data_IF_615486408489
#
_entry.id   IF_615486408489
#
_cell.length_a   1.000
_cell.length_b   1.000
_cell.length_c   1.000
_cell.angle_alpha   90.00
_cell.angle_beta   90.00
_cell.angle_gamma   90.00
#
_symmetry.space_group_name_H-M   'P 1'
#
loop_
_entity.id
_entity.type
_entity.pdbx_description
1 polymer ?
#
# COMPACT_ATOMS: atom_id res chain seq x y z
N UNK A 1 54.15 12.29 -32.98
CA UNK A 1 53.25 12.88 -31.81
C UNK A 1 53.68 14.18 -31.49
N UNK A 2 53.14 15.22 -31.61
CA UNK A 2 53.32 16.76 -30.91
C UNK A 2 52.87 16.65 -29.61
N UNK A 3 53.89 17.21 -28.49
CA UNK A 3 53.94 17.15 -27.35
C UNK A 3 52.46 17.87 -26.69
N UNK A 4 51.63 18.79 -27.44
CA UNK A 4 50.10 18.56 -27.34
C UNK A 4 49.20 17.58 -27.34
N UNK A 5 49.24 16.63 -28.48
CA UNK A 5 48.36 15.11 -28.51
C UNK A 5 48.68 14.83 -27.17
N UNK A 6 49.94 14.49 -26.79
CA UNK A 6 50.11 13.38 -25.59
C UNK A 6 49.42 14.07 -24.32
N UNK A 7 49.60 15.43 -24.28
CA UNK A 7 48.67 16.02 -23.39
C UNK A 7 47.55 15.74 -23.20
N UNK A 8 46.66 15.90 -24.68
CA UNK A 8 45.02 15.52 -24.49
C UNK A 8 44.77 14.72 -24.35
N UNK A 9 45.67 13.11 -24.56
CA UNK A 9 45.38 11.95 -24.62
C UNK A 9 45.33 11.54 -23.31
N UNK A 10 46.04 12.13 -22.05
CA UNK A 10 46.44 11.99 -20.60
C UNK A 10 45.57 12.69 -20.06
N UNK A 11 45.30 13.91 -20.46
CA UNK A 11 43.62 14.34 -20.07
C UNK A 11 42.31 13.59 -19.98
N UNK A 12 42.37 12.57 -21.63
CA UNK A 12 40.72 11.96 -21.88
C UNK A 12 40.97 10.91 -20.77
N UNK A 13 42.10 10.04 -20.80
CA UNK A 13 42.82 9.17 -20.12
C UNK A 13 42.10 9.48 -18.50
N UNK A 14 42.69 10.27 -17.93
CA UNK A 14 42.22 10.88 -16.49
C UNK A 14 40.59 11.21 -16.17
N UNK A 15 40.25 11.54 -17.37
CA UNK A 15 38.83 12.09 -17.27
C UNK A 15 37.50 10.73 -17.46
N UNK A 16 37.90 9.38 -18.40
CA UNK A 16 37.60 8.15 -18.25
C UNK A 16 37.54 7.35 -17.13
N UNK A 17 38.74 7.64 -16.57
CA UNK A 17 39.82 6.61 -15.76
C UNK A 17 38.70 7.28 -14.29
N UNK A 18 38.44 8.90 -14.05
CA UNK A 18 37.82 9.04 -12.99
C UNK A 18 35.95 9.07 -13.15
N UNK A 19 35.91 8.91 -14.72
CA UNK A 19 34.21 8.90 -14.92
C UNK A 19 34.04 7.10 -14.40
N UNK A 20 34.83 6.31 -14.79
CA UNK A 20 34.75 4.80 -14.35
C UNK A 20 34.36 4.77 -12.55
N UNK A 21 35.73 5.71 -12.03
CA UNK A 21 35.37 5.01 -10.52
C UNK A 21 34.55 5.73 -10.10
N UNK A 22 33.88 6.59 -10.39
CA UNK A 22 32.40 7.68 -10.09
C UNK A 22 31.39 6.80 -10.71
N UNK A 23 31.29 6.07 -11.57
CA UNK A 23 30.18 5.32 -12.31
C UNK A 23 30.62 3.68 -11.33
N UNK A 24 31.21 3.50 -11.24
CA UNK A 24 31.90 2.00 -10.11
C UNK A 24 31.55 2.30 -8.58
N UNK A 25 31.22 3.39 -8.13
CA UNK A 25 30.99 4.28 -6.76
C UNK A 25 29.76 4.71 -6.37
N UNK A 26 29.30 4.88 -7.82
CA UNK A 26 27.65 5.44 -8.05
C UNK A 26 26.79 4.17 -7.84
N UNK A 27 27.35 2.75 -8.85
CA UNK A 27 27.00 1.58 -8.93
C UNK A 27 26.94 0.83 -7.36
N UNK A 28 28.23 0.73 -6.63
CA UNK A 28 28.04 0.59 -5.66
C UNK A 28 27.33 0.98 -4.22
N UNK A 29 27.16 2.06 -4.67
CA UNK A 29 26.04 2.69 -3.68
C UNK A 29 25.06 2.57 -4.24
N UNK A 30 24.24 2.28 -5.48
CA UNK A 30 22.93 2.12 -5.56
C UNK A 30 22.46 0.77 -5.40
N UNK A 31 23.65 -0.67 -5.29
CA UNK A 31 23.63 -1.42 -5.41
C UNK A 31 23.46 -2.13 -4.13
N UNK A 32 23.99 -1.58 -3.06
CA UNK A 32 24.13 -1.67 -1.64
C UNK A 32 22.74 -0.92 -0.91
N UNK A 33 21.74 -0.37 -1.84
CA UNK A 33 20.90 -0.17 -1.20
C UNK A 33 19.68 -1.41 -1.29
N UNK A 34 19.91 -2.13 -2.04
CA UNK A 34 18.84 -3.49 -2.84
C UNK A 34 18.76 -4.28 -1.29
N UNK A 35 19.47 -4.65 -0.69
CA UNK A 35 19.54 -5.67 0.16
C UNK A 35 19.37 -5.19 1.70
N UNK A 36 19.32 -4.22 2.24
CA UNK A 36 18.95 -3.67 3.62
C UNK A 36 17.45 -4.08 3.83
N UNK A 37 17.68 -4.81 5.27
CA UNK A 37 16.51 -5.14 5.50
C UNK A 37 15.65 -4.14 6.58
N UNK A 38 14.68 -4.42 7.24
CA UNK A 38 14.40 -3.23 7.93
C UNK A 38 14.90 -3.20 9.47
N UNK A 39 15.54 -4.51 9.74
CA UNK A 39 16.21 -4.43 10.91
C UNK A 39 17.93 -3.71 10.87
N UNK A 40 18.38 -3.46 9.74
CA UNK A 40 19.66 -2.62 9.05
C UNK A 40 18.79 -1.19 8.74
N UNK A 41 18.09 -1.08 9.04
CA UNK A 41 17.32 0.47 8.62
C UNK A 41 17.14 1.00 10.06
N UNK A 42 16.17 0.41 10.84
CA UNK A 42 15.60 0.59 11.69
C UNK A 42 16.66 0.09 13.25
N UNK A 43 17.37 0.85 14.22
CA UNK A 43 17.86 0.77 15.12
C UNK A 43 17.01 0.05 16.32
N UNK A 44 15.74 -0.10 15.97
CA UNK A 44 14.84 -0.64 17.54
C UNK A 44 13.08 -0.88 16.74
N UNK A 45 13.73 -2.23 16.35
CA UNK A 45 12.42 -3.16 15.49
C UNK A 45 12.43 -4.16 16.33
N UNK A 46 10.51 -3.78 16.56
CA UNK A 46 10.45 -4.19 18.15
C UNK A 46 9.55 -5.81 17.20
N UNK A 47 9.29 -6.05 16.55
CA UNK A 47 8.17 -7.45 16.42
C UNK A 47 7.88 -7.40 14.57
N UNK A 48 8.00 -8.16 14.09
CA UNK A 48 7.21 -9.21 12.99
C UNK A 48 6.21 -9.67 13.47
N UNK A 49 4.37 -9.50 13.69
CA UNK A 49 3.45 -10.51 13.41
C UNK A 49 2.81 -10.85 12.81
N UNK A 50 2.33 -12.52 12.63
CA UNK A 50 1.51 -12.49 11.33
C UNK A 50 0.44 -12.13 12.26
N UNK A 51 -0.98 -11.46 11.20
CA UNK A 51 -1.85 -11.08 11.47
C UNK A 51 -2.81 -12.80 11.11
N UNK A 52 -4.21 -12.52 11.77
CA UNK A 52 -5.05 -13.84 11.93
C UNK A 52 -5.30 -13.90 10.26
N UNK A 53 -5.16 -15.29 10.10
CA UNK A 53 -5.38 -15.52 8.99
C UNK A 53 -7.31 -15.13 8.95
N UNK A 54 -8.14 -15.04 8.24
CA UNK A 54 -9.60 -14.82 7.57
C UNK A 54 -9.80 -15.49 6.37
N UNK A 55 -10.12 -16.56 6.35
CA UNK A 55 -10.91 -17.40 4.94
C UNK A 55 -12.26 -16.90 4.64
N UNK A 56 -12.44 -17.17 3.46
CA UNK A 56 -13.96 -17.17 3.02
C UNK A 56 -14.73 -18.35 3.64
N UNK A 57 -15.35 -18.12 4.53
CA UNK A 57 -16.74 -18.88 4.69
C UNK A 57 -17.55 -18.88 3.76
N UNK A 58 -17.66 -19.03 2.41
CA UNK A 58 -18.75 -19.72 1.93
C UNK A 58 -18.88 -20.97 2.01
N UNK A 59 -20.85 -21.45 1.97
CA UNK A 59 -20.94 -22.62 1.86
C UNK A 59 -19.11 -23.87 1.33
N UNK A 60 -19.03 -25.07 1.89
CA UNK A 60 -17.77 -25.78 1.79
C UNK A 60 -17.66 -26.31 0.65
N UNK A 61 -16.59 -25.88 -0.30
CA UNK A 61 -16.60 -25.74 -1.56
C UNK A 61 -15.68 -27.22 -1.34
N UNK A 62 -16.26 -28.50 -2.29
CA UNK A 62 -15.83 -29.58 -1.97
C UNK A 62 -14.58 -29.76 -2.57
N UNK A 63 -13.72 -28.51 -3.48
CA UNK A 63 -12.82 -29.29 -4.30
C UNK A 63 -11.85 -28.12 -4.10
N UNK A 64 -11.78 -27.15 -3.25
CA UNK A 64 -10.69 -26.23 -2.73
C UNK A 64 -9.93 -26.51 -1.36
N UNK A 65 -8.75 -26.52 -0.62
CA UNK A 65 -8.20 -26.74 0.17
C UNK A 65 -8.42 -25.85 1.17
N UNK A 66 -9.39 -25.66 2.07
CA UNK A 66 -8.99 -24.56 2.93
C UNK A 66 -8.00 -23.73 3.26
N UNK A 67 -6.95 -24.04 2.65
CA UNK A 67 -5.47 -22.98 2.89
C UNK A 67 -5.54 -22.39 1.80
N UNK A 68 -6.12 -22.55 0.96
CA UNK A 68 -5.59 -21.73 -0.38
C UNK A 68 -6.01 -20.32 -0.56
N UNK A 69 -7.60 -19.46 -0.24
CA UNK A 69 -8.07 -18.30 -0.06
C UNK A 69 -7.70 -17.85 0.83
N UNK A 70 -6.81 -16.75 0.87
CA UNK A 70 -6.10 -16.05 2.21
C UNK A 70 -6.20 -14.74 2.13
N UNK A 71 -6.63 -14.10 3.41
CA UNK A 71 -6.53 -12.64 3.73
C UNK A 71 -4.99 -12.16 3.42
N UNK A 72 -4.91 -11.04 2.41
CA UNK A 72 -3.51 -10.59 2.25
C UNK A 72 -3.77 -8.76 2.15
N UNK A 73 -2.70 -8.50 1.88
CA UNK A 73 -2.74 -6.81 1.65
C UNK A 73 -3.44 -5.76 2.94
N UNK A 74 -2.95 -6.17 3.84
CA UNK A 74 -3.87 -5.87 5.47
C UNK A 74 -3.63 -3.83 5.27
N UNK A 75 -4.84 -3.41 5.75
CA UNK A 75 -4.34 -2.03 6.27
C UNK A 75 -5.15 -2.03 7.75
N UNK A 76 -4.92 -0.65 8.27
CA UNK A 76 -4.36 -0.67 9.25
C UNK A 76 -5.38 0.69 9.87
N UNK A 77 -5.84 1.38 10.88
CA UNK A 77 -6.52 2.36 11.61
C UNK A 77 -7.01 2.34 13.01
N UNK A 78 -6.53 3.46 13.64
CA UNK A 78 -7.56 3.30 14.94
C UNK A 78 -9.10 3.56 14.77
N UNK A 79 -9.61 2.82 15.83
CA UNK A 79 -11.14 3.06 15.87
C UNK A 79 -11.76 3.52 17.42
N UNK A 80 -11.47 4.46 17.98
CA UNK A 80 -12.01 4.69 18.95
C UNK A 80 -10.16 4.23 19.77
N UNK A 81 -9.85 3.71 20.50
CA UNK A 81 -8.65 2.86 21.07
C UNK A 81 -8.19 1.84 20.94
N UNK A 82 -9.19 0.85 19.58
CA UNK A 82 -8.95 -0.58 18.99
C UNK A 82 -8.21 -0.09 17.77
N UNK A 83 -7.39 -0.97 17.61
CA UNK A 83 -7.29 -0.79 16.07
C UNK A 83 -7.72 -1.75 15.47
N UNK A 84 -8.30 -1.16 14.29
CA UNK A 84 -9.53 -1.84 12.81
C UNK A 84 -8.26 -2.25 11.93
N UNK A 85 -8.60 -3.63 11.29
CA UNK A 85 -7.49 -4.11 10.36
C UNK A 85 -8.53 -4.21 9.13
N UNK A 86 -8.30 -4.15 8.10
CA UNK A 86 -9.22 -4.50 6.66
C UNK A 86 -7.63 -5.33 6.29
N UNK A 87 -8.83 -6.03 5.40
CA UNK A 87 -8.20 -7.62 4.27
C UNK A 87 -8.66 -7.54 2.92
N UNK A 88 -7.76 -7.71 1.73
CA UNK A 88 -8.26 -8.18 0.76
C UNK A 88 -8.56 -9.81 1.13
N UNK A 89 -9.27 -10.51 0.54
CA UNK A 89 -9.42 -11.83 0.40
C UNK A 89 -10.18 -12.01 -1.53
N UNK A 90 -9.82 -12.84 -1.45
CA UNK A 90 -10.29 -12.95 -3.00
C UNK A 90 -10.83 -14.90 -3.51
N UNK A 91 -11.82 -14.95 -4.48
CA UNK A 91 -12.16 -16.34 -4.56
C UNK A 91 -11.24 -17.05 -5.38
N UNK A 92 -10.06 -16.78 -6.08
CA UNK A 92 -9.24 -17.16 -6.47
C UNK A 92 -8.38 -17.17 -5.83
N UNK A 93 -6.98 -18.45 -6.19
CA UNK A 93 -5.72 -18.71 -5.38
C UNK A 93 -4.77 -17.54 -5.78
N UNK A 94 -4.45 -16.67 -4.80
CA UNK A 94 -3.39 -15.44 -5.13
C UNK A 94 -2.10 -16.19 -4.78
N UNK A 95 -1.69 -16.84 -3.69
CA UNK A 95 -0.33 -17.58 -3.17
C UNK A 95 -0.02 -18.39 -4.44
N UNK A 96 1.48 -18.19 -4.02
CA UNK A 96 2.38 -19.29 -4.72
C UNK A 96 2.37 -20.49 -4.68
N UNK A 97 2.45 -21.36 -5.62
CA UNK A 97 2.38 -22.93 -5.09
C UNK A 97 3.63 -23.46 -4.45
N UNK A 98 2.88 -24.31 -3.13
CA UNK A 98 3.94 -24.87 -2.33
C UNK A 98 5.14 -25.49 -3.00
N UNK A 99 5.09 -25.62 -4.71
CA UNK A 99 6.21 -25.88 -5.72
C UNK A 99 6.93 -24.70 -5.80
N UNK A 100 6.87 -23.55 -5.36
CA UNK A 100 7.75 -22.26 -5.59
C UNK A 100 7.64 -21.47 -6.81
N UNK A 101 6.67 -22.20 -7.47
CA UNK A 101 6.58 -21.54 -9.20
C UNK A 101 5.36 -20.62 -8.95
N UNK A 102 5.55 -19.25 -9.72
CA UNK A 102 4.43 -18.56 -9.26
C UNK A 102 3.10 -18.99 -10.43
N UNK A 103 2.04 -19.47 -9.06
CA UNK A 103 0.69 -19.70 -10.22
C UNK A 103 -0.02 -18.99 -10.31
N UNK A 104 0.74 -18.30 -11.37
CA UNK A 104 -0.43 -17.13 -12.07
C UNK A 104 -0.87 -17.63 -12.98
N UNK A 105 -0.97 -18.69 -13.36
CA UNK A 105 -2.41 -19.22 -14.24
C UNK A 105 -3.33 -20.03 -13.72
N UNK A 106 -3.19 -20.67 -12.87
CA UNK A 106 -4.00 -21.35 -11.80
C UNK A 106 -5.09 -20.64 -11.52
N UNK A 107 -6.37 -20.03 -11.89
CA UNK A 107 -6.93 -19.32 -11.32
C UNK A 107 -8.56 -20.40 -10.94
N UNK A 108 -8.00 -21.13 -9.93
CA UNK A 108 -9.19 -21.53 -9.36
C UNK A 108 -10.17 -20.97 -8.92
N UNK A 109 -11.19 -20.80 -9.98
CA UNK A 109 -12.61 -19.87 -9.39
C UNK A 109 -13.68 -20.18 -8.50
N UNK A 110 -14.15 -19.76 -7.48
CA UNK A 110 -15.00 -20.60 -6.92
C UNK A 110 -16.51 -19.55 -7.35
N UNK A 111 -17.53 -20.36 -8.14
CA UNK A 111 -18.26 -18.82 -8.34
C UNK A 111 -18.11 -19.06 -9.80
N UNK A 112 -19.34 -18.35 -10.81
CA UNK A 112 -19.09 -17.85 -12.00
C UNK A 112 -18.14 -16.76 -12.43
N UNK A 113 -17.16 -16.44 -11.44
CA UNK A 113 -16.78 -14.94 -11.43
C UNK A 113 -15.30 -14.91 -10.97
N UNK A 114 -14.26 -14.29 -10.95
CA UNK A 114 -13.12 -13.56 -10.37
C UNK A 114 -13.78 -12.94 -9.42
N UNK A 115 -13.41 -12.68 -8.35
CA UNK A 115 -14.05 -11.70 -6.94
C UNK A 115 -13.30 -11.39 -5.77
N UNK A 116 -13.17 -10.13 -5.48
CA UNK A 116 -12.27 -9.91 -4.56
C UNK A 116 -13.03 -8.93 -3.36
N UNK A 117 -13.00 -9.39 -2.18
CA UNK A 117 -13.89 -9.13 -0.85
C UNK A 117 -12.95 -8.13 0.14
N UNK A 118 -13.39 -7.12 0.72
CA UNK A 118 -13.30 -6.99 2.10
C UNK A 118 -13.54 -7.20 3.23
N UNK A 119 -12.59 -7.60 4.21
CA UNK A 119 -13.04 -8.31 5.25
C UNK A 119 -12.53 -6.69 6.49
N UNK A 120 -12.79 -6.61 7.66
CA UNK A 120 -12.58 -6.15 8.54
C UNK A 120 -12.40 -7.05 9.52
N UNK A 121 -11.66 -6.88 10.65
CA UNK A 121 -10.96 -7.22 11.83
C UNK A 121 -10.68 -6.61 13.01
N UNK A 122 -10.79 -7.18 14.17
CA UNK A 122 -10.42 -5.86 15.38
C UNK A 122 -9.29 -6.97 15.79
N UNK A 123 -8.34 -7.28 15.15
CA UNK A 123 -6.80 -8.44 15.42
C UNK A 123 -7.52 -9.55 16.00
N UNK A 124 -8.74 -10.12 16.00
CA UNK A 124 -8.56 -11.45 16.60
C UNK A 124 -9.40 -12.20 14.70
N UNK A 125 -9.61 -13.34 15.49
CA UNK A 125 -10.32 -14.35 14.47
C UNK A 125 -12.02 -14.20 14.08
N UNK A 126 -12.58 -13.06 14.89
CA UNK A 126 -13.27 -11.79 14.33
C UNK A 126 -13.20 -11.27 13.16
N UNK A 127 -14.11 -11.62 12.21
CA UNK A 127 -14.33 -11.21 10.79
C UNK A 127 -15.65 -10.27 10.59
N UNK A 128 -15.78 -9.29 10.03
CA UNK A 128 -17.04 -8.68 9.46
C UNK A 128 -16.56 -8.60 7.85
N UNK A 129 -17.52 -9.21 7.38
CA UNK A 129 -17.34 -9.38 5.73
C UNK A 129 -18.04 -8.04 4.70
N UNK A 130 -17.58 -7.53 4.18
CA UNK A 130 -18.30 -6.16 3.71
C UNK A 130 -19.01 -7.04 2.38
N UNK A 131 -20.41 -6.80 2.18
CA UNK A 131 -20.84 -7.33 1.52
C UNK A 131 -22.18 -6.05 0.85
N UNK A 132 -20.38 -5.57 -0.23
CA UNK A 132 -20.55 -4.96 -1.15
C UNK A 132 -21.43 -5.14 -2.35
N UNK A 133 -22.01 -4.28 -3.16
CA UNK A 133 -22.95 -4.49 -4.91
C UNK A 133 -21.47 -5.18 -5.44
N UNK A 134 -22.02 -5.83 -6.82
CA UNK A 134 -21.14 -6.22 -7.86
C UNK A 134 -20.89 -4.98 -8.60
N UNK A 135 -20.20 -4.34 -8.80
CA UNK A 135 -19.63 -3.37 -9.52
C UNK A 135 -19.10 -3.82 -11.04
N UNK A 136 -19.65 -4.67 -11.29
CA UNK A 136 -18.93 -5.70 -12.67
C UNK A 136 -19.22 -5.37 -13.86
N UNK A 137 -17.73 -5.15 -14.93
CA UNK A 137 -17.63 -6.30 -16.20
C UNK A 137 -17.28 -7.30 -16.00
N UNK A 138 -18.07 -8.55 -16.70
CA UNK A 138 -18.23 -9.68 -16.93
C UNK A 138 -16.76 -10.20 -17.07
N UNK A 139 -16.12 -9.70 -17.50
CA UNK A 139 -14.45 -9.85 -17.88
C UNK A 139 -13.62 -9.63 -17.14
N UNK A 140 -13.82 -8.61 -15.69
CA UNK A 140 -12.49 -8.38 -15.36
C UNK A 140 -13.03 -9.32 -13.90
N UNK A 141 -12.10 -8.88 -13.08
CA UNK A 141 -12.03 -9.14 -11.27
C UNK A 141 -12.72 -8.42 -10.70
N UNK A 142 -14.20 -8.56 -10.41
CA UNK A 142 -14.99 -7.86 -9.75
C UNK A 142 -14.68 -7.82 -8.10
N UNK A 143 -15.17 -6.82 -7.54
CA UNK A 143 -15.41 -6.00 -6.37
C UNK A 143 -14.10 -5.44 -5.87
N UNK A 144 -13.80 -5.30 -4.35
CA UNK A 144 -13.18 -4.06 -4.38
C UNK A 144 -11.78 -4.52 -3.21
N UNK A 145 -10.35 -4.47 -4.75
CA UNK A 145 -9.19 -4.72 -4.08
C UNK A 145 -8.26 -3.43 -3.13
N UNK A 146 -7.55 -4.23 -2.99
CA UNK A 146 -6.20 -3.67 -1.74
C UNK A 146 -7.15 -2.50 -0.98
N UNK A 147 -7.62 -2.19 0.22
CA UNK A 147 -7.82 -2.14 0.76
C UNK A 147 -7.30 -1.17 1.91
N UNK A 148 -7.74 0.48 1.64
CA UNK A 148 -6.86 1.36 2.67
C UNK A 148 -8.45 1.74 3.75
N UNK A 149 -8.05 1.71 5.17
CA UNK A 149 -8.92 2.47 5.75
C UNK A 149 -8.41 3.47 6.67
N UNK A 150 -8.87 4.11 6.78
CA UNK A 150 -9.06 5.52 7.19
C UNK A 150 -10.52 5.65 8.32
N UNK A 151 -9.93 5.88 9.43
CA UNK A 151 -11.45 6.81 10.30
C UNK A 151 -11.16 8.43 9.94
N UNK A 152 -12.61 8.50 9.96
CA UNK A 152 -12.80 10.35 10.32
C UNK A 152 -11.66 10.85 11.56
N UNK A 153 -11.66 11.81 11.72
CA UNK A 153 -10.95 12.70 12.62
C UNK A 153 -12.34 12.86 14.15
N UNK A 154 -13.48 12.69 13.76
CA UNK A 154 -14.73 12.76 14.82
C UNK A 154 -14.78 11.29 15.23
N UNK A 155 -13.80 10.08 14.71
CA UNK A 155 -14.38 9.16 15.18
C UNK A 155 -15.69 8.43 14.93
N UNK A 156 -16.37 8.88 13.70
CA UNK A 156 -17.73 8.35 13.51
C UNK A 156 -18.19 7.33 11.76
N UNK A 157 -17.08 7.72 10.71
CA UNK A 157 -17.28 7.47 9.66
C UNK A 157 -15.90 6.67 9.13
N UNK A 158 -15.71 5.47 9.13
CA UNK A 158 -14.93 4.36 8.45
C UNK A 158 -14.59 4.99 7.05
N UNK A 159 -13.67 5.17 6.41
CA UNK A 159 -13.26 5.68 5.05
C UNK A 159 -12.34 4.22 4.31
N UNK A 160 -12.65 3.60 3.21
CA UNK A 160 -12.58 2.59 2.88
C UNK A 160 -12.07 2.79 1.29
N UNK A 161 -10.55 2.99 1.24
CA UNK A 161 -10.00 3.40 -0.03
C UNK A 161 -9.74 2.26 -1.30
N UNK A 162 -10.35 1.46 -2.15
CA UNK A 162 -9.88 0.56 -2.59
C UNK A 162 -10.41 0.56 -4.16
N UNK A 163 -9.36 -0.34 -5.10
CA UNK A 163 -9.58 -0.53 -6.81
C UNK A 163 -10.68 -1.47 -7.08
N UNK A 164 -11.30 -1.34 -7.99
CA UNK A 164 -12.24 -1.85 -8.72
C UNK A 164 -11.68 -2.37 -10.42
N UNK A 165 -11.90 -3.19 -11.03
CA UNK A 165 -11.95 -2.85 -12.58
C UNK A 165 -13.91 -2.91 -13.25
N UNK A 166 -14.02 -2.00 -12.92
CA UNK A 166 -15.17 -1.75 -13.41
C UNK A 166 -15.72 -1.21 -14.39
N UNK A 167 -14.89 -0.91 -15.75
CA UNK A 167 -14.65 -0.41 -16.79
C UNK A 167 -14.67 -1.48 -17.95
N UNK A 168 -15.17 -1.33 -19.10
CA UNK A 168 -14.64 -1.94 -20.12
C UNK A 168 -13.59 -2.69 -20.87
N UNK A 169 -12.76 -2.04 -20.37
CA UNK A 169 -11.14 -2.07 -20.84
C UNK A 169 -10.54 -2.63 -19.41
N UNK A 170 -11.29 -3.09 -18.34
CA UNK A 170 -10.54 -3.50 -16.80
C UNK A 170 -9.16 -2.60 -16.61
N UNK A 171 -9.17 -1.27 -16.64
CA UNK A 171 -8.93 -0.14 -15.97
C UNK A 171 -8.85 -0.54 -14.74
N UNK A 172 -8.36 -0.39 -13.59
CA UNK A 172 -8.19 -0.33 -12.14
C UNK A 172 -8.83 0.93 -11.89
N UNK A 173 -10.01 1.44 -11.55
CA UNK A 173 -10.46 2.50 -10.41
C UNK A 173 -10.66 2.78 -9.28
N UNK A 174 -10.46 4.07 -9.04
CA UNK A 174 -10.56 3.85 -7.43
C UNK A 174 -11.59 4.69 -6.52
N UNK A 175 -12.32 3.77 -6.02
CA UNK A 175 -13.78 3.61 -5.36
C UNK A 175 -13.42 4.48 -3.52
N UNK A 176 -14.67 5.38 -3.10
CA UNK A 176 -14.55 5.32 -1.39
C UNK A 176 -15.58 4.91 -1.36
N UNK A 177 -15.46 4.02 -0.34
CA UNK A 177 -17.23 3.37 0.48
C UNK A 177 -16.95 4.33 2.32
N UNK A 178 -17.93 4.67 2.45
CA UNK A 178 -18.43 5.25 3.81
C UNK A 178 -19.24 4.89 4.86
N UNK A 179 -18.50 3.99 5.64
CA UNK A 179 -19.22 2.91 6.66
C UNK A 179 -19.47 3.56 7.91
N UNK A 180 -20.48 3.86 8.49
CA UNK A 180 -20.61 4.52 10.16
C UNK A 180 -20.05 3.47 10.95
N UNK A 181 -19.07 4.04 11.73
CA UNK A 181 -17.90 3.26 12.95
C UNK A 181 -19.45 2.35 13.58
N UNK A 182 -20.08 2.68 14.07
CA UNK A 182 -21.66 2.39 14.70
C UNK A 182 -21.95 1.15 14.11
N UNK A 183 -22.09 1.28 12.80
CA UNK A 183 -22.44 0.01 12.23
C UNK A 183 -21.84 -1.20 12.15
N UNK A 184 -20.31 -0.64 12.56
CA UNK A 184 -19.39 -1.75 12.51
C UNK A 184 -19.01 -2.61 13.68
N UNK A 185 -19.39 -1.51 14.64
CA UNK A 185 -19.47 -2.25 16.02
C UNK A 185 -20.70 -3.25 16.63
N UNK A 186 -21.84 -3.11 15.62
CA UNK A 186 -23.38 -3.58 15.61
C UNK A 186 -22.72 -4.99 15.02
N UNK A 187 -22.35 -4.82 13.75
CA UNK A 187 -21.88 -6.13 12.46
C UNK A 187 -20.54 -6.51 13.75
N UNK A 188 -20.18 -6.50 14.27
CA UNK A 188 -19.09 -7.30 15.49
C UNK A 188 -19.44 -8.01 16.10
N UNK A 189 -20.87 -7.51 16.74
CA UNK A 189 -21.75 -7.87 17.89
C UNK A 189 -22.43 -8.76 17.48
N UNK A 190 -22.79 -9.20 16.38
CA UNK A 190 -23.77 -10.28 15.59
C UNK A 190 -23.34 -11.49 16.16
N UNK A 191 -24.73 -12.21 16.79
CA UNK A 191 -24.11 -13.77 16.52
C UNK A 191 -24.36 -14.41 15.11
N UNK A 192 -25.16 -14.26 14.45
CA UNK A 192 -25.10 -14.41 13.00
C UNK A 192 -23.24 -14.68 12.43
N UNK A 193 -23.34 -16.38 11.57
CA UNK A 193 -22.19 -16.08 11.14
C UNK A 193 -22.31 -16.76 9.72
N UNK A 194 -21.80 -16.12 8.47
CA UNK A 194 -20.59 -15.14 8.99
C UNK A 194 -21.37 -14.11 9.24
N UNK A 195 -20.44 -12.82 9.23
CA UNK A 195 -20.79 -11.39 10.08
C UNK A 195 -20.90 -10.83 8.29
N UNK A 196 -22.02 -10.42 8.19
CA UNK A 196 -22.37 -9.65 7.10
C UNK A 196 -22.27 -8.06 7.56
N UNK A 197 -21.21 -7.43 6.89
CA UNK A 197 -21.94 -5.45 6.88
C UNK A 197 -22.21 -5.12 5.31
N UNK A 198 -24.08 -4.89 5.33
CA UNK A 198 -24.73 -4.76 4.21
C UNK A 198 -23.56 -3.04 3.85
N UNK A 199 -23.20 -3.57 2.66
CA UNK A 199 -22.89 -1.72 2.18
C UNK A 199 -23.85 -1.52 0.65
N UNK A 200 -24.67 -0.39 0.93
CA UNK A 200 -25.01 0.48 -0.24
C UNK A 200 -24.47 1.04 -1.05
N UNK A 201 -24.99 1.10 -2.69
CA UNK A 201 -24.63 1.44 -3.46
C UNK A 201 -24.25 3.32 -2.98
N UNK A 202 -25.14 3.90 -2.57
CA UNK A 202 -24.68 5.32 -1.52
C UNK A 202 -23.77 5.47 -1.00
N UNK A 203 -23.16 4.73 -0.52
CA UNK A 203 -21.86 4.66 0.43
C UNK A 203 -20.78 4.62 -0.34
N UNK A 204 -20.87 4.03 -1.86
CA UNK A 204 -20.06 3.96 -2.35
C UNK A 204 -19.58 5.25 -3.85
N UNK A 205 -18.24 5.44 -3.78
CA UNK A 205 -18.53 7.02 -4.13
C UNK A 205 -16.96 6.40 -5.79
N UNK A 206 -17.31 6.49 -7.03
CA UNK A 206 -16.24 6.24 -7.54
C UNK A 206 -15.14 7.67 -7.91
N UNK A 207 -14.35 7.13 -7.83
CA UNK A 207 -13.35 8.72 -7.71
C UNK A 207 -12.52 8.85 -8.86
N UNK A 208 -12.95 10.15 -9.42
CA UNK A 208 -12.10 10.28 -10.84
C UNK A 208 -11.03 11.81 -10.67
N UNK A 209 -10.59 11.90 -11.74
CA UNK A 209 -9.79 13.05 -11.75
C UNK A 209 -10.62 14.66 -12.43
N UNK A 210 -10.93 15.46 -12.13
CA UNK A 210 -11.64 16.35 -12.88
C UNK A 210 -10.99 16.40 -14.43
N UNK A 211 -12.08 16.34 -15.46
CA UNK A 211 -11.64 16.52 -16.97
C UNK A 211 -11.39 15.23 -17.09
N UNK A 212 -11.44 14.26 -16.49
CA UNK A 212 -10.88 12.66 -16.91
C UNK A 212 -11.91 11.94 -16.20
N UNK A 213 -13.17 11.92 -16.61
CA UNK A 213 -14.41 10.80 -15.81
C UNK A 213 -13.72 9.40 -16.61
N UNK A 214 -13.70 8.75 -17.00
CA UNK A 214 -13.16 7.89 -17.50
C UNK A 214 -11.68 7.15 -17.44
N UNK A 215 -10.83 6.17 -17.14
CA UNK A 215 -9.26 6.11 -16.71
C UNK A 215 -9.11 5.86 -18.42
N UNK A 216 -7.83 5.99 -18.30
CA UNK A 216 -7.18 6.28 -19.49
C UNK A 216 -5.79 4.90 -19.23
N UNK A 217 -5.69 4.66 -17.61
CA UNK A 217 -4.89 3.91 -16.97
C UNK A 217 -5.19 3.23 -15.89
N UNK A 218 -4.48 2.13 -15.51
CA UNK A 218 -4.86 1.82 -13.94
C UNK A 218 -4.61 2.66 -13.00
N UNK A 219 -5.65 2.83 -12.05
CA UNK A 219 -5.84 4.63 -11.29
C UNK A 219 -5.81 2.82 -10.02
N UNK A 220 -4.51 3.45 -8.93
CA UNK A 220 -4.51 2.37 -7.86
C UNK A 220 -3.47 3.14 -6.89
N UNK A 221 -3.53 2.37 -5.79
CA UNK A 221 -2.80 3.15 -4.67
C UNK A 221 -2.41 4.40 -4.02
N UNK A 222 -3.76 4.93 -4.38
CA UNK A 222 -3.74 6.59 -4.10
C UNK A 222 -4.10 6.43 -1.88
N UNK A 223 -3.15 7.46 -1.67
CA UNK A 223 -3.02 7.35 -0.17
C UNK A 223 -3.69 8.04 0.66
N UNK A 224 -4.76 7.77 1.54
CA UNK A 224 -5.56 8.71 2.16
C UNK A 224 -4.72 9.74 3.43
N UNK A 225 -5.22 10.63 3.77
CA UNK A 225 -4.97 11.40 4.81
C UNK A 225 -6.02 12.31 5.08
N UNK A 226 -6.22 13.04 6.41
CA UNK A 226 -6.71 13.91 6.65
C UNK A 226 -5.98 15.10 7.00
N UNK A 227 -5.90 16.35 6.27
CA UNK A 227 -5.56 17.83 6.78
C UNK A 227 -7.05 17.90 7.68
N UNK A 228 -6.68 18.09 8.74
CA UNK A 228 -8.11 18.70 9.77
C UNK A 228 -9.30 17.57 9.51
N UNK A 229 -10.23 18.12 8.71
CA UNK A 229 -11.52 17.69 8.52
C UNK A 229 -12.05 16.95 7.52
N UNK A 230 -10.67 17.92 6.33
CA UNK A 230 -10.96 17.43 4.89
C UNK A 230 -10.10 15.94 4.55
N UNK A 231 -10.91 15.47 3.73
CA UNK A 231 -9.96 14.03 3.20
C UNK A 231 -9.19 14.10 2.14
N UNK A 232 -7.95 13.75 2.08
CA UNK A 232 -7.47 14.21 0.44
C UNK A 232 -6.57 13.58 0.39
N UNK A 233 -5.75 12.68 -0.76
CA UNK A 233 -4.89 12.01 -1.44
C UNK A 233 -3.86 12.37 -1.51
N UNK A 234 -2.60 11.41 -1.35
CA UNK A 234 -1.23 11.61 -2.18
C UNK A 234 -2.03 10.52 -3.21
N UNK A 235 -2.03 11.30 -4.85
CA UNK A 235 -2.14 10.88 -6.40
C UNK A 235 -0.85 10.02 -6.72
N UNK A 236 0.24 10.69 -6.45
CA UNK A 236 1.46 10.43 -7.25
C UNK A 236 2.56 10.97 -5.86
N UNK A 237 4.17 10.19 -5.48
CA UNK A 237 5.07 10.08 -4.99
C UNK A 237 5.88 11.46 -5.33
N UNK A 238 5.92 11.21 -6.37
CA UNK A 238 7.23 12.19 -7.56
C UNK A 238 6.66 12.06 -8.82
N UNK A 239 6.27 12.95 -9.48
CA UNK A 239 5.81 14.21 -8.35
C UNK A 239 4.66 14.27 -7.54
N UNK A 240 5.06 14.66 -6.44
CA UNK A 240 4.36 14.74 -5.31
C UNK A 240 2.69 15.63 -5.61
N UNK A 241 2.20 14.44 -6.08
CA UNK A 241 0.70 15.66 -6.38
C UNK A 241 -0.71 15.07 -5.26
N UNK A 242 -1.19 16.47 -4.83
CA UNK A 242 -2.21 15.79 -3.82
C UNK A 242 -3.29 16.27 -4.70
N UNK A 243 -4.72 15.17 -4.28
CA UNK A 243 -6.05 15.35 -4.44
C UNK A 243 -6.78 15.81 -3.56
N UNK A 244 -7.58 16.75 -3.75
CA UNK A 244 -9.04 16.78 -3.32
C UNK A 244 -10.11 16.67 -3.89
N UNK A 245 -10.95 15.58 -3.20
CA UNK A 245 -12.10 14.41 -3.81
C UNK A 245 -13.10 15.38 -2.88
N UNK A 246 -14.30 15.52 -3.84
CA UNK A 246 -15.67 15.71 -3.29
C UNK A 246 -16.49 14.23 -2.96
N UNK A 247 -16.42 13.60 -1.64
CA UNK A 247 -17.05 12.56 -1.29
C UNK A 247 -18.44 12.17 -1.59
N UNK A 248 -18.96 13.05 -2.54
CA UNK A 248 -20.39 12.93 -2.62
C UNK A 248 -20.77 12.57 -4.45
N UNK A 249 -20.03 13.20 -4.93
CA UNK A 249 -19.56 13.17 -6.49
C UNK A 249 -18.62 12.12 -7.29
N UNK A 250 -17.47 12.16 -6.11
CA UNK A 250 -16.15 11.65 -6.24
C UNK A 250 -15.50 11.89 -7.26
N UNK A 251 -15.52 13.65 -7.79
CA UNK A 251 -14.76 14.40 -8.54
C UNK A 251 -13.68 14.86 -7.31
N UNK A 252 -12.01 14.25 -8.24
CA UNK A 252 -11.57 15.10 -7.37
C UNK A 252 -10.64 15.98 -8.11
N UNK A 253 -10.20 16.90 -7.65
CA UNK A 253 -9.25 18.23 -8.38
C UNK A 253 -8.01 18.09 -7.55
N UNK A 254 -6.38 18.35 -8.70
CA UNK A 254 -5.62 18.71 -7.83
C UNK A 254 -5.22 20.07 -7.07
N UNK A 255 -4.88 19.82 -6.04
CA UNK A 255 -5.10 21.43 -4.57
C UNK A 255 -3.41 21.68 -4.92
N UNK A 256 -2.48 20.77 -5.01
CA UNK A 256 -1.08 20.88 -4.85
C UNK A 256 0.15 20.00 -5.81
N UNK A 257 0.81 20.40 -6.00
CA UNK A 257 1.75 19.75 -6.65
C UNK A 257 3.15 20.17 -6.61
N UNK A 258 4.69 19.31 -5.94
CA UNK A 258 6.04 19.29 -6.16
C UNK A 258 6.66 18.60 -6.41
N UNK A 259 7.49 19.32 -6.78
CA UNK A 259 8.52 17.89 -7.60
C UNK A 259 9.95 18.15 -6.77
N UNK A 260 10.57 17.15 -5.96
CA UNK A 260 11.97 16.67 -5.38
C UNK A 260 12.81 15.88 -6.15
N UNK A 261 13.83 16.04 -7.23
CA UNK A 261 14.90 15.48 -7.70
C UNK A 261 15.43 14.96 -6.67
N UNK A 262 15.74 14.90 -5.77
CA UNK A 262 16.15 13.32 -4.63
C UNK A 262 15.22 12.35 -4.51
N UNK A 263 13.86 12.57 -4.86
CA UNK A 263 13.10 11.38 -4.56
C UNK A 263 12.80 10.45 -5.71
N UNK A 264 13.15 9.19 -5.54
CA UNK A 264 12.83 8.51 -6.85
C UNK A 264 11.27 8.58 -7.52
N UNK A 265 11.53 8.83 -8.62
CA UNK A 265 10.34 8.79 -9.65
C UNK A 265 9.43 7.65 -9.50
N UNK A 266 9.94 6.65 -9.13
CA UNK A 266 9.40 4.98 -9.45
C UNK A 266 8.27 4.82 -8.17
N UNK A 267 8.85 5.82 -7.22
CA UNK A 267 7.87 5.58 -5.88
C UNK A 267 6.51 5.78 -6.23
N UNK A 268 5.80 4.41 -5.73
CA UNK A 268 3.94 4.68 -5.78
C UNK A 268 3.96 4.57 -4.76
N UNK A 269 3.01 4.94 -4.08
CA UNK A 269 1.56 5.15 -3.29
C UNK A 269 1.19 3.70 -2.43
N UNK A 270 1.66 3.57 -1.49
CA UNK A 270 1.35 2.60 -0.28
C UNK A 270 0.07 2.78 0.58
N UNK A 271 0.38 3.39 2.22
CA UNK A 271 -0.26 3.29 3.03
C UNK A 271 -0.73 4.70 2.59
N UNK A 272 -1.91 4.72 4.18
CA UNK A 272 -2.68 6.25 4.17
C UNK A 272 -0.82 6.79 5.22
N UNK A 273 -1.61 8.41 5.13
CA UNK A 273 -0.18 8.68 5.76
C UNK A 273 -1.23 9.56 6.91
N UNK A 274 0.26 9.43 8.23
CA UNK A 274 -0.58 10.08 9.51
C UNK A 274 -0.06 10.67 9.93
N UNK A 275 -0.61 11.89 10.57
CA UNK A 275 0.09 13.54 10.90
C UNK A 275 1.05 12.97 12.39
N UNK A 276 1.95 13.42 12.76
CA UNK A 276 2.40 13.06 13.72
C UNK A 276 4.12 14.52 14.13
N UNK A 277 3.81 14.82 15.18
CA UNK A 277 4.67 15.98 15.14
C UNK A 277 4.86 17.10 14.36
N UNK A 278 3.48 17.33 13.69
CA UNK A 278 3.59 18.97 12.47
C UNK A 278 3.99 18.33 11.49
N UNK A 279 3.81 17.14 11.06
CA UNK A 279 4.21 16.44 9.72
C UNK A 279 3.65 15.66 9.44
N UNK A 280 3.36 14.89 7.89
CA UNK A 280 2.63 13.43 7.60
C UNK A 280 4.13 12.69 7.75
N UNK A 281 3.81 11.44 7.59
CA UNK A 281 4.25 10.19 7.74
C UNK A 281 3.56 9.18 7.06
N UNK A 282 4.16 8.45 5.82
CA UNK A 282 3.59 7.59 4.99
C UNK A 282 5.12 6.55 4.67
N UNK A 283 4.36 5.13 4.01
CA UNK A 283 5.50 4.69 3.63
C UNK A 283 4.71 4.33 1.88
N UNK A 284 5.77 4.28 1.01
CA UNK A 284 5.97 4.36 -0.55
C UNK A 284 6.56 3.00 -1.07
N UNK A 285 6.51 2.28 -1.67
CA UNK A 285 7.17 1.26 -2.66
C UNK A 285 7.45 1.71 -3.85
N UNK A 286 8.23 0.91 -4.04
CA UNK A 286 8.60 0.55 -5.82
C UNK A 286 9.19 -0.62 -6.18
N UNK A 287 8.95 -0.92 -7.53
CA UNK A 287 9.41 -2.72 -8.34
C UNK A 287 10.50 -2.40 -8.50
N UNK A 288 11.56 -3.38 -8.23
CA UNK A 288 12.99 -3.56 -8.89
C UNK A 288 12.23 -4.19 -10.26
N UNK A 289 13.21 -4.29 -11.46
CA UNK A 289 13.23 -5.21 -12.46
C UNK A 289 12.96 -6.61 -12.24
N UNK A 290 13.46 -6.96 -10.88
CA UNK A 290 13.25 -8.50 -10.62
C UNK A 290 11.90 -9.09 -9.88
N UNK A 291 10.96 -7.80 -9.79
CA UNK A 291 9.16 -7.92 -9.47
C UNK A 291 9.82 -8.21 -7.71
N UNK A 292 10.59 -7.55 -7.23
CA UNK A 292 10.81 -7.29 -5.52
C UNK A 292 10.17 -5.95 -5.62
N UNK A 293 9.50 -6.08 -4.42
CA UNK A 293 8.97 -4.66 -3.75
C UNK A 293 9.97 -3.91 -2.43
N UNK A 294 10.29 -2.37 -2.82
CA UNK A 294 11.00 -1.99 -1.70
C UNK A 294 10.11 -1.14 -1.26
N UNK A 295 9.97 -0.59 0.39
CA UNK A 295 9.54 -0.25 0.87
C UNK A 295 10.52 1.42 1.43
N UNK A 296 10.15 2.60 1.50
CA UNK A 296 10.82 3.70 1.92
C UNK A 296 9.59 4.26 2.28
N UNK A 297 10.06 4.87 3.79
CA UNK A 297 9.01 5.75 4.80
C UNK A 297 9.77 7.16 4.19
N UNK A 298 8.26 8.24 4.22
CA UNK A 298 8.98 9.28 4.00
C UNK A 298 7.79 10.29 4.90
N UNK A 299 8.46 11.11 5.15
CA UNK A 299 8.00 12.46 5.63
C UNK A 299 7.37 13.70 4.62
N UNK A 300 6.32 14.57 4.56
CA UNK A 300 6.39 15.30 3.97
C UNK A 300 5.39 16.65 5.08
N UNK A 301 5.12 18.03 4.69
CA UNK A 301 4.66 19.38 4.91
C UNK A 301 3.08 19.18 5.48
N UNK A 302 2.84 19.23 6.86
CA UNK A 302 1.35 19.28 7.52
C UNK A 302 0.76 20.72 6.82
N UNK A 303 1.08 21.35 5.46
CA UNK A 303 0.42 22.09 5.01
C UNK A 303 0.94 22.78 3.67
N UNK A 304 -0.18 22.97 2.76
CA UNK A 304 0.11 23.38 0.79
C UNK A 304 1.54 23.82 1.31
N UNK A 305 2.44 23.35 0.00
CA UNK A 305 2.44 22.82 -0.81
C UNK A 305 2.15 21.17 -0.36
N UNK A 306 2.41 20.57 0.56
CA UNK A 306 2.73 19.15 1.12
C UNK A 306 4.18 18.89 0.69
N UNK A 307 5.28 19.17 0.87
CA UNK A 307 6.49 19.27 0.10
C UNK A 307 6.86 17.93 0.81
N UNK A 308 7.95 17.22 0.37
CA UNK A 308 8.34 16.02 1.29
C UNK A 308 9.56 16.65 1.67
N UNK A 309 9.61 16.26 2.72
CA UNK A 309 10.79 17.29 3.79
C UNK A 309 11.86 15.92 3.82
N UNK A 310 11.79 14.58 4.19
CA UNK A 310 12.76 13.15 4.35
C UNK A 310 11.90 12.36 4.35
N UNK A 311 13.32 11.31 3.77
CA UNK A 311 13.05 9.91 3.12
C UNK A 311 14.19 9.03 4.24
N UNK A 312 13.62 7.57 4.54
CA UNK A 312 14.16 6.76 4.90
C UNK A 312 15.24 5.94 4.14
N UNK A 313 16.01 5.17 4.22
CA UNK A 313 16.65 4.42 3.35
C UNK A 313 15.49 3.54 2.84
N UNK A 314 15.96 2.54 1.54
CA UNK A 314 14.80 1.72 1.52
C UNK A 314 15.12 0.80 1.98
N UNK A 315 14.26 -0.38 2.16
CA UNK A 315 14.17 -1.40 3.19
C UNK A 315 13.34 -2.29 2.40
N UNK A 316 13.44 -3.79 2.46
CA UNK A 316 12.51 -4.89 3.03
C UNK A 316 11.82 -5.33 4.14
N UNK A 317 11.03 -5.63 4.72
CA UNK A 317 10.57 -5.91 5.74
C UNK A 317 10.93 -7.86 6.23
N UNK A 318 11.86 -8.61 6.56
CA UNK A 318 12.18 -9.88 6.36
C UNK A 318 12.04 -9.98 8.11
N UNK A 319 11.56 -11.22 8.70
CA UNK A 319 12.05 -11.81 9.49
C UNK A 319 13.26 -12.99 9.43
N UNK A 320 13.99 -12.68 10.99
CA UNK A 320 15.38 -13.39 10.85
C UNK A 320 15.23 -14.95 10.67
N UNK A 321 16.19 -15.22 9.66
CA UNK A 321 16.76 -16.37 9.45
C UNK A 321 15.87 -16.58 7.51
N UNK A 322 14.69 -16.12 7.44
CA UNK A 322 14.09 -16.20 6.34
C UNK A 322 14.87 -16.07 5.16
N UNK A 323 15.46 -16.79 3.60
CA UNK A 323 16.17 -16.89 2.86
C UNK A 323 15.34 -16.47 1.33
N UNK A 324 14.54 -15.60 1.68
CA UNK A 324 13.75 -15.15 0.82
C UNK A 324 14.41 -14.59 -0.28
N UNK A 325 14.74 -15.26 -1.68
CA UNK A 325 14.88 -15.07 -2.65
C UNK A 325 14.64 -13.78 -3.77
N UNK A 326 12.90 -13.23 -3.58
CA UNK A 326 11.88 -12.48 -4.34
C UNK A 326 10.88 -12.30 -3.12
N UNK A 327 10.65 -11.20 -2.85
CA UNK A 327 9.68 -10.92 -2.32
C UNK A 327 8.80 -10.27 -2.65
N UNK A 328 7.75 -10.10 -2.75
CA UNK A 328 6.13 -9.18 -2.92
C UNK A 328 6.37 -9.10 -1.61
N UNK A 329 6.51 -7.83 -1.05
CA UNK A 329 5.97 -7.38 0.05
C UNK A 329 5.28 -6.24 0.16
N UNK A 330 4.40 -5.97 -0.22
CA UNK A 330 3.35 -4.94 -0.35
C UNK A 330 2.29 -4.07 1.11
N UNK A 331 3.41 -3.15 1.51
CA UNK A 331 2.63 -2.03 2.19
C UNK A 331 1.48 -1.70 2.30
N UNK A 332 0.66 -1.70 2.59
CA UNK A 332 -0.83 -1.47 2.41
C UNK A 332 -1.48 -0.40 3.83
N UNK A 333 -0.64 -0.42 4.88
CA UNK A 333 -1.13 0.38 5.97
C UNK A 333 -0.52 0.90 6.85
N UNK A 334 -0.76 1.59 7.84
CA UNK A 334 0.12 2.88 8.63
C UNK A 334 -0.57 3.55 9.41
N UNK A 335 -0.27 3.33 10.76
CA UNK A 335 -0.89 3.83 11.77
C UNK A 335 -0.24 4.43 12.83
N UNK A 336 -0.44 5.29 13.55
CA UNK A 336 0.83 5.88 15.02
C UNK A 336 -0.43 5.38 16.24
N UNK A 337 0.29 4.62 17.07
CA UNK A 337 -0.48 4.18 18.82
C UNK A 337 0.99 3.89 19.52
N UNK A 338 0.74 5.37 20.24
CA UNK A 338 1.56 5.40 21.56
C UNK A 338 2.85 5.43 20.77
N UNK A 339 3.05 6.25 20.22
CA UNK A 339 4.91 6.51 19.87
C UNK A 339 5.44 5.41 18.82
N UNK A 340 4.30 4.18 18.42
CA UNK A 340 4.83 3.45 17.60
C UNK A 340 4.07 3.00 16.31
N UNK A 341 4.99 3.18 15.66
CA UNK A 341 4.54 2.58 13.81
C UNK A 341 4.40 1.57 13.34
N UNK A 342 2.58 1.19 13.39
CA UNK A 342 2.23 0.04 12.70
C UNK A 342 1.92 -0.15 11.14
N UNK A 343 2.85 -0.69 10.43
CA UNK A 343 2.98 -0.80 9.43
C UNK A 343 2.57 -2.51 8.76
N UNK A 344 1.45 -2.57 8.61
CA UNK A 344 0.38 -3.71 7.92
C UNK A 344 1.23 -3.50 6.54
N UNK A 345 1.53 -4.93 6.01
CA UNK A 345 1.98 -5.61 4.73
C UNK A 345 1.40 -7.29 4.62
N UNK A 346 1.18 -7.04 3.18
CA UNK A 346 0.72 -8.12 2.30
C UNK A 346 2.37 -8.88 2.13
N UNK A 347 2.11 -10.30 2.08
CA UNK A 347 3.84 -11.08 1.48
C UNK A 347 2.96 -11.98 0.80
N UNK A 348 3.49 -11.73 -0.39
CA UNK A 348 3.49 -12.80 -1.92
C UNK A 348 1.90 -13.01 -2.26
N UNK A 349 1.32 -12.08 -1.64
CA UNK A 349 -0.10 -11.61 -2.10
C UNK A 349 -0.74 -12.83 -1.29
N UNK A 350 -0.21 -13.84 -0.21
CA UNK A 350 -1.06 -14.67 0.47
C UNK A 350 -0.95 -14.26 2.17
N UNK A 351 0.25 -13.86 2.70
CA UNK A 351 0.44 -13.16 4.00
C UNK A 351 0.03 -12.16 4.32
N UNK A 352 -0.80 -12.01 4.93
CA UNK A 352 -0.77 -10.41 5.93
C UNK A 352 -0.15 -10.70 7.54
N UNK A 353 0.73 -9.51 7.79
CA UNK A 353 1.84 -9.17 8.64
C UNK A 353 2.05 -7.80 9.35
N UNK A 354 2.09 -7.71 9.99
CA UNK A 354 2.10 -6.37 10.94
C UNK A 354 3.85 -6.30 11.24
N UNK A 355 4.22 -5.35 11.08
CA UNK A 355 5.83 -4.64 11.66
C UNK A 355 5.49 -3.55 12.37
N UNK A 356 6.05 -3.24 13.85
CA UNK A 356 5.75 -2.71 14.65
C UNK A 356 7.66 -1.88 14.81
N UNK A 357 7.75 -0.93 14.54
CA UNK A 357 9.05 0.57 14.78
C UNK A 357 8.32 1.43 15.65
N UNK A 358 9.62 1.56 17.09
CA UNK A 358 9.54 3.09 17.20
C UNK A 358 9.29 4.40 15.88
N UNK A 359 8.26 5.26 16.46
CA UNK A 359 8.63 6.37 15.58
C UNK A 359 9.46 7.32 15.76
N UNK A 360 10.34 7.37 16.76
CA UNK A 360 11.73 7.89 17.20
C UNK A 360 12.75 6.68 15.96
N UNK A 361 12.73 6.00 16.08
CA UNK A 361 13.18 5.02 15.29
C UNK A 361 13.90 5.63 14.18
N UNK A 362 12.02 5.41 13.28
CA UNK A 362 11.27 5.65 12.37
C UNK A 362 11.74 7.04 11.64
N UNK A 363 11.96 7.95 12.40
CA UNK A 363 12.41 9.51 12.16
C UNK A 363 13.43 9.75 11.72
N UNK A 364 14.81 9.06 13.50
CA UNK A 364 15.99 9.08 13.17
C UNK A 364 16.72 8.15 11.96
N UNK A 365 16.07 7.48 11.10
CA UNK A 365 16.57 6.75 9.84
C UNK A 365 16.27 7.69 8.91
N UNK A 366 15.72 8.59 8.74
CA UNK A 366 14.97 9.62 7.63
C UNK A 366 16.47 10.63 7.10
N UNK A 367 16.95 10.78 6.06
CA UNK A 367 17.56 12.16 6.00
C UNK A 367 16.32 13.63 4.91
N UNK A 368 16.83 14.25 5.59
CA UNK A 368 16.38 15.24 4.72
C UNK A 368 16.65 15.52 3.31
N UNK A 369 15.70 16.10 2.50
CA UNK A 369 15.29 16.12 0.99
C UNK A 369 15.28 17.62 0.23
#
# INVERSE_FOLDING_TARGET
MRRQEIVLIAIIVIVVIASLIFLRRWNKHHHRTTDRTANDVFDDVVVIEELPQHHIQTEPIPEAPEDEFRAFNPSITKMGEELLYSFRVSNYIACPSKSGKPSRNTTVTVGDKVKSFTILSNGTENAVYLDAPDHAYPKCVTGFEDPRIITSPDGKTLYIISNSHSNADCYSEMHLTKIPVESIHEAFQSPEKPRLLPVKDSQIVRLYKKGQPEPTNHEKNWMPFFDRNELLFVYSVNPHVILKCDTKTGMCTKIAETENPNVNSKLRGSSQARLYNGQYVAVAHWRTGSSSYLSQAYTFEAKSPYKITALSPTFVIKAEGTKAKSLIQFVSGFEIHDDTAYITYGEEDCDSKLFRVSMSALLASMEKV
#
